data_IF_909244096417
#
_entry.id   IF_909244096417
#
_cell.length_a   1.000
_cell.length_b   1.000
_cell.length_c   1.000
_cell.angle_alpha   90.00
_cell.angle_beta   90.00
_cell.angle_gamma   90.00
#
_symmetry.space_group_name_H-M   'P 1'
#
loop_
_entity.id
_entity.type
_entity.pdbx_description
1 polymer ?
#
# COMPACT_ATOMS: atom_id res chain seq x y z
N UNK A 1 2.76 9.25 13.56
CA UNK A 1 1.29 8.30 14.01
C UNK A 1 0.73 8.77 12.60
N UNK A 2 0.63 7.96 11.66
CA UNK A 2 -0.55 7.49 10.79
C UNK A 2 -1.48 8.16 11.42
N UNK A 3 -2.30 8.67 11.09
CA UNK A 3 -3.84 8.83 11.76
C UNK A 3 -4.83 7.99 10.58
N UNK A 4 -4.84 7.81 9.65
CA UNK A 4 -5.45 6.95 8.68
C UNK A 4 -5.38 5.54 9.44
N UNK A 5 -6.29 5.02 8.87
CA UNK A 5 -6.06 3.17 9.12
C UNK A 5 -6.88 2.81 7.88
N UNK A 6 -6.14 2.01 7.01
CA UNK A 6 -6.37 1.56 5.71
C UNK A 6 -7.47 0.46 5.97
N UNK A 7 -8.88 0.64 5.44
CA UNK A 7 -9.77 -0.45 5.14
C UNK A 7 -9.57 -1.86 4.74
N UNK A 8 -10.37 -2.86 4.96
CA UNK A 8 -10.32 -4.25 4.10
C UNK A 8 -10.21 -4.21 2.94
N UNK A 9 -9.83 -3.20 1.75
CA UNK A 9 -9.26 -3.06 0.50
C UNK A 9 -8.03 -2.92 0.98
N UNK A 10 -7.67 -2.16 0.82
CA UNK A 10 -6.29 -1.35 1.15
C UNK A 10 -5.06 -1.97 2.10
N UNK A 11 -5.98 -2.82 2.95
CA UNK A 11 -4.98 -3.78 3.61
C UNK A 11 -4.54 -4.94 2.84
N UNK A 12 -5.76 -5.48 2.02
CA UNK A 12 -5.01 -6.51 1.01
C UNK A 12 -4.37 -6.25 0.26
N UNK A 13 -4.54 -4.68 -0.49
CA UNK A 13 -3.95 -4.17 -1.55
C UNK A 13 -2.25 -4.18 -0.97
N UNK A 14 -1.99 -3.45 0.15
CA UNK A 14 -0.89 -3.26 1.27
C UNK A 14 -0.15 -5.17 1.31
N UNK A 15 -0.99 -5.65 2.05
CA UNK A 15 -0.76 -7.10 2.15
C UNK A 15 0.09 -7.74 0.63
N UNK A 16 -0.85 -7.70 -0.26
CA UNK A 16 -0.26 -7.77 -1.60
C UNK A 16 0.62 -7.51 -2.31
N UNK A 17 1.52 -6.68 -2.15
CA UNK A 17 2.40 -5.61 -2.20
C UNK A 17 3.45 -6.30 -1.61
N UNK A 18 3.64 -6.22 -0.42
CA UNK A 18 4.05 -6.26 0.35
C UNK A 18 4.57 -7.98 0.29
N UNK A 19 3.96 -8.79 -0.06
CA UNK A 19 3.91 -10.10 -0.30
C UNK A 19 5.05 -10.22 -1.75
N UNK A 20 4.53 -9.52 -3.03
CA UNK A 20 5.16 -9.79 -4.25
C UNK A 20 6.95 -8.83 -4.37
N UNK A 21 7.11 -7.85 -3.22
CA UNK A 21 8.82 -7.57 -3.15
C UNK A 21 9.01 -7.34 -1.65
N UNK A 22 8.53 -8.42 -0.37
CA UNK A 22 9.13 -8.78 0.41
C UNK A 22 9.38 -7.34 1.46
N UNK A 23 10.74 -7.67 2.34
CA UNK A 23 11.32 -6.73 2.86
C UNK A 23 11.03 -5.40 2.71
N UNK A 24 11.69 -5.51 1.35
CA UNK A 24 11.45 -4.02 0.79
C UNK A 24 10.70 -3.41 0.32
N UNK A 25 9.05 -3.70 0.41
CA UNK A 25 8.09 -3.56 -0.30
C UNK A 25 7.60 -2.18 0.23
N UNK A 26 8.19 -1.16 1.29
CA UNK A 26 7.91 0.06 1.49
C UNK A 26 8.77 1.04 0.66
N UNK A 27 10.09 0.36 0.55
CA UNK A 27 11.17 1.12 -0.62
C UNK A 27 10.46 1.22 -2.39
N UNK A 28 10.32 0.22 -2.49
CA UNK A 28 9.47 -0.37 -3.93
C UNK A 28 8.31 0.33 -3.84
N UNK A 29 7.12 0.68 -2.61
CA UNK A 29 6.38 1.29 -2.71
C UNK A 29 6.32 3.09 -3.00
N UNK A 30 7.35 3.18 -2.02
CA UNK A 30 7.30 4.82 -2.02
C UNK A 30 8.08 5.26 -3.67
N UNK A 31 9.25 4.44 -3.86
CA UNK A 31 9.25 4.96 -5.55
C UNK A 31 8.27 4.90 -6.63
N UNK A 32 7.11 3.59 -6.34
CA UNK A 32 6.38 2.94 -7.31
C UNK A 32 5.23 3.29 -7.28
N UNK A 33 4.51 4.59 -6.29
CA UNK A 33 3.10 5.17 -6.06
C UNK A 33 2.81 5.46 -7.51
N UNK A 34 3.81 6.32 -8.26
CA UNK A 34 3.17 6.51 -9.59
C UNK A 34 2.39 5.48 -10.52
N UNK A 35 3.69 4.29 -10.59
CA UNK A 35 3.59 3.12 -11.32
C UNK A 35 2.70 2.43 -11.44
N UNK A 36 2.61 2.28 -9.48
CA UNK A 36 1.33 1.28 -9.07
C UNK A 36 0.03 0.97 -9.82
N UNK A 37 0.01 2.47 -10.13
CA UNK A 37 -1.55 2.08 -11.06
C UNK A 37 -1.69 1.78 -12.05
N UNK A 38 -0.63 1.69 -12.94
CA UNK A 38 -0.49 1.67 -14.23
C UNK A 38 -0.13 -0.33 -14.30
N UNK A 39 -0.11 -0.92 -13.00
CA UNK A 39 0.21 -2.29 -12.39
C UNK A 39 -1.24 -2.71 -12.53
N UNK A 40 -1.85 -3.42 -13.21
CA UNK A 40 -2.77 -4.39 -13.04
C UNK A 40 -2.22 -5.62 -12.63
N UNK A 41 -2.79 -6.23 -11.51
CA UNK A 41 -2.27 -7.38 -10.48
C UNK A 41 -3.21 -8.17 -11.19
N UNK A 42 -2.26 -9.55 -11.71
CA UNK A 42 -2.61 -10.45 -12.10
C UNK A 42 -4.20 -11.34 -11.86
N UNK A 43 -4.35 -11.20 -10.89
CA UNK A 43 -6.13 -11.41 -10.26
C UNK A 43 -6.66 -10.31 -10.52
N UNK A 44 -6.77 -9.25 -11.55
CA UNK A 44 -7.34 -7.90 -11.92
C UNK A 44 -7.74 -7.05 -10.74
N UNK A 45 -6.98 -7.65 -9.93
CA UNK A 45 -7.41 -6.82 -8.37
C UNK A 45 -7.25 -5.13 -8.93
N UNK A 46 -8.04 -4.35 -8.12
CA UNK A 46 -7.26 -2.59 -8.78
C UNK A 46 -6.25 -1.98 -7.66
N UNK A 47 -5.50 -3.30 -7.38
CA UNK A 47 -4.81 -2.83 -6.28
C UNK A 47 -3.93 -1.67 -6.55
N UNK A 48 -3.54 -1.63 -7.82
CA UNK A 48 -2.71 -0.31 -8.43
C UNK A 48 -3.71 1.07 -8.12
N UNK A 49 -4.54 1.21 -8.03
CA UNK A 49 -5.48 2.16 -7.73
C UNK A 49 -6.03 2.28 -6.19
N UNK A 50 -5.67 1.25 -5.97
CA UNK A 50 -6.37 1.66 -4.17
C UNK A 50 -5.06 2.31 -3.46
N UNK A 51 -3.58 1.58 -3.87
CA UNK A 51 -2.51 2.08 -3.67
C UNK A 51 -2.32 3.39 -3.82
N UNK A 52 -2.30 3.80 -4.88
CA UNK A 52 -2.43 5.02 -5.43
C UNK A 52 -3.21 6.13 -4.86
N UNK A 53 -4.48 5.91 -4.24
CA UNK A 53 -5.02 5.91 -3.36
C UNK A 53 -4.84 6.83 -2.20
N UNK A 54 -4.19 5.72 -1.31
CA UNK A 54 -3.50 5.51 -0.44
C UNK A 54 -2.02 6.64 -0.06
N UNK A 55 -2.08 6.92 -1.50
CA UNK A 55 -0.29 8.06 -1.67
C UNK A 55 -1.28 9.01 -1.50
N UNK A 56 -2.19 9.41 -1.97
CA UNK A 56 -3.03 10.81 -1.97
C UNK A 56 -3.67 11.17 -0.60
N UNK A 57 -3.80 10.31 -0.16
CA UNK A 57 -4.11 10.17 1.60
C UNK A 57 -3.40 11.33 2.30
N UNK A 58 -4.07 12.46 2.84
CA UNK A 58 -3.19 13.30 3.60
C UNK A 58 -2.04 13.24 4.82
N UNK A 59 -3.57 11.64 5.74
CA UNK A 59 -3.14 11.08 7.04
C UNK A 59 -2.50 9.69 6.47
N UNK A 60 -1.93 9.23 5.73
CA UNK A 60 -1.46 8.23 5.19
C UNK A 60 0.31 8.61 4.48
N UNK A 61 -0.12 8.48 2.84
CA UNK A 61 0.71 9.52 1.67
C UNK A 61 2.36 8.76 2.05
N UNK A 62 3.22 9.08 2.17
CA UNK A 62 4.55 8.88 1.80
C UNK A 62 5.11 8.79 3.21
N UNK A 63 4.70 9.46 4.08
CA UNK A 63 4.97 9.62 5.65
C UNK A 63 4.65 8.42 6.51
N UNK A 64 3.66 8.52 6.38
CA UNK A 64 2.28 7.09 7.11
C UNK A 64 2.94 5.89 6.59
N UNK A 65 3.31 5.63 5.28
CA UNK A 65 3.64 4.34 4.68
C UNK A 65 5.19 3.77 5.83
N UNK A 66 5.60 4.50 6.06
CA UNK A 66 6.99 4.19 6.98
C UNK A 66 6.48 4.03 8.81
N UNK A 67 5.85 4.69 9.04
CA UNK A 67 4.96 4.67 10.47
C UNK A 67 4.12 3.26 10.27
N UNK A 68 3.44 3.18 9.34
CA UNK A 68 2.32 1.89 8.87
C UNK A 68 3.10 0.54 9.26
N UNK A 69 2.08 -0.54 10.59
CA UNK A 69 2.54 -1.57 10.84
C UNK A 69 1.21 -2.52 10.49
N UNK A 70 1.62 -3.92 9.88
CA UNK A 70 0.23 -4.63 10.04
C UNK A 70 0.07 -5.02 10.77
N UNK A 71 -1.32 -5.33 11.48
CA UNK A 71 -2.23 -5.44 12.32
C UNK A 71 -1.58 -7.07 12.86
N UNK A 72 -1.25 -7.23 13.91
CA UNK A 72 -0.46 -8.58 14.42
C UNK A 72 -2.37 -9.92 13.98
N UNK A 73 -1.90 -10.45 13.05
CA UNK A 73 -2.57 -11.24 13.21
C UNK A 73 -3.10 -12.35 14.10
N UNK A 74 -4.31 -12.20 15.05
CA UNK A 74 -4.02 -13.20 16.44
C UNK A 74 -4.59 -14.13 16.07
#
# INVERSE_FOLDING_TARGET
MARYKPDAYEMAALRSYAKEFGRRWKESLSLDWYNARLRVAPDMSNRGSILHGLRNNPDFGPSGLWDFRFPKEG
#
